data_IF_138791523408
#
_entry.id   IF_138791523408
#
_cell.length_a   1.000
_cell.length_b   1.000
_cell.length_c   1.000
_cell.angle_alpha   90.00
_cell.angle_beta   90.00
_cell.angle_gamma   90.00
#
_symmetry.space_group_name_H-M   'P 1'
#
loop_
_entity.id
_entity.type
_entity.pdbx_description
1 polymer ?
#
# COMPACT_ATOMS: atom_id res chain seq x y z
N UNK A 1 -89.83 1.42 -20.67
CA UNK A 1 -90.51 2.73 -20.16
C UNK A 1 -89.91 4.03 -19.65
N UNK A 2 -89.60 5.50 -20.08
CA UNK A 2 -88.92 5.71 -19.78
C UNK A 2 -89.11 6.55 -18.16
N UNK A 3 -87.44 7.45 -18.21
CA UNK A 3 -88.14 8.99 -17.96
C UNK A 3 -87.32 9.61 -17.81
N UNK A 4 -87.07 10.83 -18.52
CA UNK A 4 -85.79 12.07 -18.18
C UNK A 4 -85.67 12.21 -16.73
N UNK A 5 -84.35 12.80 -16.64
CA UNK A 5 -84.54 14.33 -16.24
C UNK A 5 -83.17 14.87 -15.86
N UNK A 6 -83.57 16.52 -16.13
CA UNK A 6 -82.70 17.37 -15.91
C UNK A 6 -80.92 17.34 -15.71
N UNK A 7 -80.72 18.99 -16.35
CA UNK A 7 -79.02 19.27 -16.63
C UNK A 7 -79.27 19.88 -15.27
N UNK A 8 -78.45 20.34 -14.51
CA UNK A 8 -77.96 21.64 -14.33
C UNK A 8 -76.50 21.66 -14.88
N UNK A 9 -76.43 23.40 -15.27
CA UNK A 9 -75.22 24.41 -15.98
C UNK A 9 -74.44 24.19 -14.61
N UNK A 10 -73.15 24.41 -14.93
CA UNK A 10 -71.85 24.79 -14.04
C UNK A 10 -71.28 25.43 -14.50
N UNK A 11 -70.73 26.66 -15.05
CA UNK A 11 -70.19 27.37 -15.37
C UNK A 11 -68.52 27.59 -14.35
N UNK A 12 -67.94 27.31 -14.90
CA UNK A 12 -65.93 27.38 -14.64
C UNK A 12 -65.07 27.49 -15.01
N UNK A 13 -64.89 29.26 -15.19
CA UNK A 13 -63.22 29.99 -15.37
C UNK A 13 -62.31 28.92 -15.78
N UNK A 14 -62.26 29.99 -16.69
CA UNK A 14 -60.89 29.75 -17.23
C UNK A 14 -59.27 30.41 -16.40
N UNK A 15 -59.01 29.11 -16.19
CA UNK A 15 -57.40 29.34 -14.97
C UNK A 15 -56.30 29.01 -16.31
N UNK A 16 -55.86 30.10 -17.17
CA UNK A 16 -55.02 29.67 -17.91
C UNK A 16 -53.22 29.89 -17.00
N UNK A 17 -52.74 28.62 -16.49
CA UNK A 17 -51.92 27.86 -15.55
C UNK A 17 -50.26 28.29 -16.96
N UNK A 18 -49.77 29.35 -17.02
CA UNK A 18 -48.90 29.44 -17.35
C UNK A 18 -47.59 28.97 -16.83
N UNK A 19 -46.97 28.13 -17.38
CA UNK A 19 -45.75 27.37 -17.22
C UNK A 19 -44.67 28.55 -16.89
N UNK A 20 -44.11 29.35 -16.07
CA UNK A 20 -43.10 30.04 -16.05
C UNK A 20 -41.31 28.94 -16.66
N UNK A 21 -41.22 29.31 -17.34
CA UNK A 21 -40.03 28.44 -17.84
C UNK A 21 -38.83 29.39 -17.71
N UNK A 22 -38.26 29.31 -16.48
CA UNK A 22 -36.70 30.02 -16.04
C UNK A 22 -35.56 29.74 -17.37
N UNK A 23 -35.38 30.30 -18.10
CA UNK A 23 -34.29 30.47 -19.12
C UNK A 23 -33.40 30.96 -18.26
N UNK A 24 -32.32 30.35 -17.63
CA UNK A 24 -30.65 30.58 -16.85
C UNK A 24 -29.97 30.72 -18.21
N UNK A 25 -29.63 32.02 -18.45
CA UNK A 25 -29.21 31.97 -19.67
C UNK A 25 -27.95 31.23 -19.08
N UNK A 26 -27.21 30.80 -20.77
CA UNK A 26 -26.21 29.58 -20.72
C UNK A 26 -24.73 30.29 -19.88
N UNK A 27 -24.53 31.69 -19.88
CA UNK A 27 -23.61 32.55 -19.23
C UNK A 27 -23.48 32.09 -17.81
N UNK A 28 -24.49 31.82 -16.78
CA UNK A 28 -24.57 31.46 -15.84
C UNK A 28 -24.40 30.46 -15.44
N UNK A 29 -24.68 29.24 -16.13
CA UNK A 29 -24.23 28.09 -15.97
C UNK A 29 -22.72 27.63 -16.83
N UNK A 30 -22.10 28.56 -17.19
CA UNK A 30 -20.79 28.42 -17.77
C UNK A 30 -19.78 28.75 -17.04
N UNK A 31 -20.23 29.99 -15.77
CA UNK A 31 -19.72 30.88 -14.98
C UNK A 31 -20.02 29.98 -13.85
N UNK A 32 -21.00 29.40 -13.19
CA UNK A 32 -20.90 28.24 -11.85
C UNK A 32 -20.11 26.79 -12.46
N UNK A 33 -19.90 26.32 -13.71
CA UNK A 33 -19.21 25.25 -14.05
C UNK A 33 -17.31 25.72 -13.82
N UNK A 34 -17.18 26.83 -14.19
CA UNK A 34 -16.26 27.48 -13.61
C UNK A 34 -15.81 27.67 -12.71
N UNK A 35 -16.48 28.20 -12.01
CA UNK A 35 -16.37 28.68 -10.17
C UNK A 35 -16.24 26.94 -9.45
N UNK A 36 -16.85 25.82 -10.06
CA UNK A 36 -16.19 24.18 -9.27
C UNK A 36 -15.23 23.78 -9.76
N UNK A 37 -14.96 24.09 -11.10
CA UNK A 37 -13.51 23.68 -11.71
C UNK A 37 -12.66 24.81 -11.30
N UNK A 38 -12.58 25.92 -10.89
CA UNK A 38 -11.51 26.55 -10.42
C UNK A 38 -11.57 26.40 -8.67
N UNK A 39 -12.72 26.10 -7.99
CA UNK A 39 -12.91 25.86 -6.50
C UNK A 39 -12.08 24.31 -6.23
N UNK A 40 -12.11 23.36 -7.29
CA UNK A 40 -11.56 22.21 -7.33
C UNK A 40 -10.51 21.91 -7.49
N UNK A 41 -9.99 22.76 -8.43
CA UNK A 41 -8.37 23.07 -8.99
C UNK A 41 -7.77 23.67 -7.60
N UNK A 42 -8.59 24.99 -7.24
CA UNK A 42 -7.55 25.61 -5.78
C UNK A 42 -7.78 24.91 -4.23
N UNK A 43 -8.30 24.02 -4.67
CA UNK A 43 -8.56 23.24 -2.92
C UNK A 43 -7.54 21.92 -3.06
N UNK A 44 -6.82 21.61 -5.10
CA UNK A 44 -6.01 20.71 -4.75
C UNK A 44 -4.61 21.58 -4.76
N UNK A 45 -4.50 22.77 -4.48
CA UNK A 45 -3.10 23.52 -4.55
C UNK A 45 -3.18 24.30 -2.99
N UNK A 46 -4.42 23.60 -2.20
CA UNK A 46 -4.22 23.96 -0.78
C UNK A 46 -4.15 23.20 0.10
N UNK A 47 -4.60 22.18 -0.31
CA UNK A 47 -4.13 20.97 0.41
C UNK A 47 -2.57 20.74 0.87
N UNK A 48 -1.93 20.64 1.77
CA UNK A 48 -1.32 20.95 2.01
C UNK A 48 -0.21 19.81 1.21
N UNK A 49 0.97 20.32 0.59
CA UNK A 49 1.79 19.05 -0.05
C UNK A 49 2.88 18.64 1.05
N UNK A 50 1.90 17.14 1.73
CA UNK A 50 2.82 16.43 1.94
C UNK A 50 4.34 16.14 1.36
N UNK A 51 4.85 16.61 2.04
CA UNK A 51 6.14 16.21 1.74
C UNK A 51 6.94 14.68 1.16
N UNK A 52 5.77 13.84 1.72
CA UNK A 52 5.13 12.72 1.35
C UNK A 52 5.40 12.32 0.01
N UNK A 53 4.87 13.38 -0.86
CA UNK A 53 4.42 13.00 -2.45
C UNK A 53 5.44 13.01 -3.39
N UNK A 54 6.72 14.30 -2.87
CA UNK A 54 7.71 14.52 -4.05
C UNK A 54 8.70 13.13 -4.14
N UNK A 55 8.55 12.92 -5.46
CA UNK A 55 9.15 11.71 -5.72
C UNK A 55 10.55 11.89 -5.40
N UNK A 56 11.61 10.96 -5.18
CA UNK A 56 13.04 11.30 -4.29
C UNK A 56 13.70 11.29 -5.98
N UNK A 57 14.90 12.44 -5.61
CA UNK A 57 15.51 12.96 -6.43
C UNK A 57 16.61 11.85 -7.21
N UNK A 58 17.20 11.55 -8.40
CA UNK A 58 17.41 11.10 -9.47
C UNK A 58 18.76 10.78 -8.35
N UNK A 59 19.87 11.76 -7.71
CA UNK A 59 20.83 11.94 -7.44
C UNK A 59 21.54 10.76 -6.38
N UNK A 60 19.66 10.78 -5.45
CA UNK A 60 19.89 9.32 -4.20
C UNK A 60 19.84 8.29 -4.79
N UNK A 61 18.96 7.98 -5.53
CA UNK A 61 19.02 6.57 -5.92
C UNK A 61 20.61 6.03 -7.05
N UNK A 62 21.57 6.80 -7.39
CA UNK A 62 22.79 6.79 -8.12
C UNK A 62 23.55 6.44 -6.73
N UNK A 63 23.84 6.30 -5.66
CA UNK A 63 24.48 6.66 -4.42
C UNK A 63 23.80 4.59 -3.62
N UNK A 64 22.89 4.40 -4.06
CA UNK A 64 22.44 2.78 -3.60
C UNK A 64 23.04 1.96 -4.60
N UNK A 65 23.21 2.47 -5.92
CA UNK A 65 23.67 1.36 -7.20
C UNK A 65 25.23 1.29 -6.97
N UNK A 66 25.57 2.94 -7.04
CA UNK A 66 27.29 2.90 -6.00
C UNK A 66 27.85 1.68 -5.30
N UNK A 67 27.16 1.68 -4.19
CA UNK A 67 27.30 1.12 -2.92
C UNK A 67 27.51 -0.68 -3.36
N UNK A 68 26.19 -0.85 -3.71
CA UNK A 68 26.11 -2.31 -4.16
C UNK A 68 27.28 -2.71 -5.10
N UNK A 69 27.61 -1.55 -6.07
CA UNK A 69 29.09 -2.75 -6.68
C UNK A 69 30.20 -2.65 -6.10
N UNK A 70 30.48 -1.51 -5.06
CA UNK A 70 31.57 -1.23 -4.44
C UNK A 70 31.92 -2.77 -3.42
N UNK A 71 30.52 -3.79 -2.84
CA UNK A 71 30.77 -4.90 -1.88
C UNK A 71 30.76 -6.13 -3.13
N UNK A 72 30.75 -6.11 -4.53
CA UNK A 72 30.91 -7.17 -5.05
C UNK A 72 31.82 -7.27 -5.18
N UNK A 73 32.29 -9.22 -5.30
CA UNK A 73 33.36 -9.54 -5.04
C UNK A 73 33.05 -10.63 -5.97
N UNK A 74 34.56 -10.71 -6.82
CA UNK A 74 34.12 -11.84 -8.23
C UNK A 74 34.83 -12.93 -7.55
N UNK A 75 36.02 -13.22 -6.79
CA UNK A 75 36.26 -14.02 -5.84
C UNK A 75 34.68 -15.17 -5.59
N UNK A 76 34.24 -14.58 -4.72
CA UNK A 76 32.86 -14.94 -4.10
C UNK A 76 32.32 -15.57 -4.98
N UNK A 77 32.00 -14.65 -6.11
CA UNK A 77 30.69 -15.45 -7.19
C UNK A 77 31.41 -16.34 -8.23
N UNK A 78 32.69 -16.67 -8.16
CA UNK A 78 33.46 -17.36 -9.35
C UNK A 78 33.03 -18.64 -9.14
N UNK A 79 32.60 -19.43 -7.66
CA UNK A 79 32.71 -20.83 -8.01
C UNK A 79 31.26 -20.83 -8.11
N UNK A 80 30.56 -20.18 -7.67
CA UNK A 80 28.57 -20.51 -7.55
C UNK A 80 28.41 -19.92 -9.54
N UNK A 81 29.00 -19.11 -10.16
CA UNK A 81 28.42 -19.02 -11.39
C UNK A 81 29.22 -19.91 -12.16
N UNK A 82 30.44 -20.26 -12.13
CA UNK A 82 31.00 -21.64 -12.54
C UNK A 82 30.19 -22.41 -12.93
N UNK A 83 29.63 -23.15 -11.63
CA UNK A 83 28.90 -24.46 -11.03
C UNK A 83 27.43 -23.62 -11.73
N UNK A 84 27.10 -23.37 -12.19
CA UNK A 84 25.56 -22.61 -12.65
C UNK A 84 26.13 -22.03 -14.42
N UNK A 85 27.20 -22.80 -15.24
CA UNK A 85 27.17 -22.13 -16.29
C UNK A 85 27.17 -20.60 -16.50
N UNK A 86 27.12 -19.77 -15.47
CA UNK A 86 27.15 -18.46 -15.88
C UNK A 86 28.66 -17.62 -16.02
N UNK A 87 28.97 -17.45 -17.04
CA UNK A 87 30.08 -16.76 -17.82
C UNK A 87 30.21 -15.06 -17.64
N UNK A 88 31.37 -14.53 -18.04
CA UNK A 88 31.57 -13.64 -17.70
C UNK A 88 30.68 -12.02 -18.58
N UNK A 89 30.68 -12.55 -20.26
CA UNK A 89 29.29 -12.44 -20.20
C UNK A 89 28.12 -11.49 -20.44
N UNK A 90 27.32 -12.78 -19.07
CA UNK A 90 26.30 -12.62 -18.96
C UNK A 90 26.22 -11.77 -17.83
N UNK A 91 27.00 -10.87 -17.15
CA UNK A 91 26.78 -9.95 -16.57
C UNK A 91 27.61 -8.79 -17.50
N UNK A 92 28.83 -8.89 -17.85
CA UNK A 92 29.64 -7.75 -18.73
C UNK A 92 28.97 -8.33 -20.26
N UNK A 93 28.34 -6.56 -21.37
CA UNK A 93 27.88 -7.15 -22.38
C UNK A 93 29.31 -6.28 -23.01
N UNK A 94 29.98 -6.65 -22.92
CA UNK A 94 31.70 -6.71 -24.08
C UNK A 94 31.14 -7.19 -25.44
N UNK A 95 29.60 -7.92 -25.53
CA UNK A 95 29.27 -8.19 -27.18
C UNK A 95 29.41 -7.21 -28.22
N UNK A 96 28.71 -5.92 -27.68
CA UNK A 96 28.37 -4.88 -28.15
C UNK A 96 29.09 -3.87 -28.88
N UNK A 97 29.67 -4.35 -29.64
CA UNK A 97 30.74 -3.15 -30.09
C UNK A 97 29.62 -1.57 -30.80
N UNK A 98 29.98 -0.91 -30.11
CA UNK A 98 29.26 0.26 -30.72
C UNK A 98 29.86 1.29 -31.09
N UNK A 99 30.07 1.54 -32.41
CA UNK A 99 30.42 2.41 -33.23
C UNK A 99 29.79 4.05 -33.17
N UNK A 100 30.66 4.95 -32.48
CA UNK A 100 29.73 6.34 -32.23
C UNK A 100 30.82 6.97 -32.33
N UNK A 101 30.74 8.32 -32.80
CA UNK A 101 31.55 9.55 -32.58
C UNK A 101 31.20 10.66 -31.60
N UNK A 102 29.63 10.24 -30.89
CA UNK A 102 29.63 10.70 -29.83
C UNK A 102 30.21 10.51 -28.91
N UNK A 103 31.69 10.86 -28.08
CA UNK A 103 32.53 10.68 -26.88
C UNK A 103 31.68 10.73 -25.52
N UNK A 104 30.40 11.29 -25.23
CA UNK A 104 30.08 11.24 -23.88
C UNK A 104 28.56 9.81 -24.17
N UNK A 105 28.10 9.40 -25.31
CA UNK A 105 27.07 8.49 -25.46
C UNK A 105 28.38 7.16 -25.32
N UNK A 106 30.09 6.70 -25.91
CA UNK A 106 30.51 6.51 -25.92
C UNK A 106 30.90 5.90 -24.57
N UNK A 107 31.34 6.82 -23.30
CA UNK A 107 31.56 7.15 -22.06
C UNK A 107 30.15 5.97 -20.78
N UNK A 108 28.92 6.64 -21.40
CA UNK A 108 28.12 5.88 -20.90
C UNK A 108 27.65 4.42 -20.89
N UNK A 109 28.21 4.39 -22.53
CA UNK A 109 27.86 2.47 -23.15
C UNK A 109 28.99 2.13 -22.40
N UNK A 110 30.40 2.63 -22.49
CA UNK A 110 31.07 1.59 -21.75
C UNK A 110 30.94 1.70 -20.60
N UNK A 111 30.73 2.47 -19.46
CA UNK A 111 30.58 2.32 -18.41
C UNK A 111 29.28 1.24 -17.50
N UNK A 112 28.11 0.91 -18.76
CA UNK A 112 26.89 0.03 -18.73
C UNK A 112 27.37 -1.16 -18.70
N UNK A 113 27.84 -1.30 -19.89
CA UNK A 113 28.68 -2.44 -20.27
C UNK A 113 29.84 -2.92 -19.02
N UNK A 114 30.22 -2.28 -18.20
CA UNK A 114 31.31 -2.90 -17.39
C UNK A 114 30.65 -2.40 -15.76
N UNK A 115 29.73 -2.00 -15.68
CA UNK A 115 29.06 -1.76 -14.64
C UNK A 115 27.37 -2.05 -14.02
N UNK A 116 27.09 -3.45 -15.02
CA UNK A 116 25.76 -3.93 -15.25
C UNK A 116 25.07 -3.42 -13.73
N UNK A 117 23.75 -2.79 -13.37
CA UNK A 117 23.06 -2.46 -12.44
C UNK A 117 22.11 -3.81 -12.19
N UNK A 118 21.45 -3.39 -11.17
CA UNK A 118 20.79 -4.39 -10.69
C UNK A 118 20.25 -5.28 -11.41
N UNK A 119 20.06 -4.92 -13.25
CA UNK A 119 19.71 -6.05 -13.68
C UNK A 119 20.59 -7.13 -13.87
N UNK A 120 21.95 -7.36 -13.41
CA UNK A 120 22.80 -8.36 -13.38
C UNK A 120 22.62 -9.22 -11.92
N UNK A 121 22.40 -8.37 -11.12
CA UNK A 121 22.63 -9.19 -10.12
C UNK A 121 21.28 -9.69 -9.45
N UNK A 122 19.49 -8.93 -9.74
CA UNK A 122 18.63 -9.45 -9.21
C UNK A 122 18.01 -10.65 -8.95
N UNK A 123 18.03 -11.29 -11.43
CA UNK A 123 17.99 -12.39 -11.68
C UNK A 123 17.62 -13.77 -10.36
N UNK A 124 19.25 -13.50 -9.72
CA UNK A 124 20.19 -14.47 -9.01
C UNK A 124 19.88 -14.36 -7.30
N UNK A 125 19.07 -13.06 -7.19
CA UNK A 125 19.28 -12.51 -5.46
C UNK A 125 18.29 -12.48 -5.22
N UNK A 126 17.23 -12.15 -5.98
CA UNK A 126 15.81 -11.79 -5.92
C UNK A 126 14.70 -13.34 -5.93
N UNK A 127 13.75 -13.44 -5.76
CA UNK A 127 12.43 -14.39 -5.65
C UNK A 127 12.70 -14.49 -7.36
N UNK A 128 12.51 -15.23 -7.89
CA UNK A 128 12.65 -15.83 -9.62
C UNK A 128 12.80 -16.78 -10.22
N UNK A 129 12.73 -17.16 -11.31
CA UNK A 129 13.09 -18.39 -12.18
C UNK A 129 14.42 -18.89 -11.81
N UNK A 130 15.21 -17.94 -11.89
CA UNK A 130 17.03 -18.04 -12.36
C UNK A 130 17.77 -17.71 -10.54
N UNK A 131 16.67 -17.77 -10.03
CA UNK A 131 16.83 -17.41 -8.56
C UNK A 131 17.95 -18.39 -7.79
N UNK A 132 19.40 -18.22 -7.43
CA UNK A 132 19.95 -19.19 -6.63
C UNK A 132 20.05 -19.31 -5.20
N UNK A 133 19.95 -20.33 -4.67
CA UNK A 133 19.48 -20.83 -3.26
C UNK A 133 20.86 -19.84 -2.11
N UNK A 134 21.79 -20.26 -2.76
CA UNK A 134 23.14 -19.91 -2.02
C UNK A 134 23.04 -18.27 -2.32
N UNK A 135 22.68 -17.67 -2.82
CA UNK A 135 22.51 -16.43 -2.78
C UNK A 135 22.27 -15.62 -1.62
N UNK A 136 22.43 -14.05 -0.96
CA UNK A 136 22.46 -13.40 -0.12
C UNK A 136 20.71 -13.21 -0.69
N UNK A 137 19.71 -12.21 0.10
CA UNK A 137 18.70 -11.99 -0.40
C UNK A 137 18.53 -11.02 0.36
N UNK A 138 19.46 -10.93 1.50
CA UNK A 138 19.21 -9.69 2.35
C UNK A 138 19.63 -8.27 1.60
N UNK A 139 18.92 -7.42 1.40
CA UNK A 139 19.20 -6.22 0.59
C UNK A 139 20.06 -5.19 0.78
N UNK A 140 20.36 -5.36 2.40
CA UNK A 140 21.19 -4.91 3.41
C UNK A 140 23.23 -5.60 2.65
N UNK A 141 22.59 -6.48 2.28
CA UNK A 141 24.27 -7.11 2.20
C UNK A 141 24.76 -6.59 0.79
N UNK A 142 23.95 -6.00 0.05
CA UNK A 142 24.74 -5.25 -0.96
C UNK A 142 24.36 -3.80 -1.16
N UNK A 143 23.54 -3.85 -0.24
CA UNK A 143 22.84 -1.60 -0.34
C UNK A 143 23.49 -1.49 1.73
N UNK A 144 24.07 -0.62 1.79
CA UNK A 144 24.72 -0.24 3.08
C UNK A 144 23.43 1.17 3.34
N UNK A 145 22.87 1.78 2.04
CA UNK A 145 21.76 2.84 2.29
C UNK A 145 20.42 2.57 1.62
N UNK A 146 19.48 1.57 2.74
CA UNK A 146 18.54 1.52 2.02
C UNK A 146 17.25 2.47 1.76
N UNK A 147 17.58 3.76 2.17
CA UNK A 147 16.94 5.44 2.41
C UNK A 147 16.42 4.67 0.98
N UNK A 148 17.32 5.40 0.02
CA UNK A 148 16.70 5.24 -1.61
C UNK A 148 16.11 4.29 -2.31
N UNK A 149 16.03 3.04 -1.59
CA UNK A 149 15.00 1.92 -1.73
C UNK A 149 13.75 2.17 -1.11
N UNK A 150 13.35 3.06 0.08
CA UNK A 150 12.64 3.01 0.74
C UNK A 150 11.09 3.78 -0.29
N UNK A 151 10.10 2.66 0.03
CA UNK A 151 8.76 3.11 -0.28
C UNK A 151 8.67 4.52 -0.06
N UNK A 152 7.49 5.27 -0.68
CA UNK A 152 6.77 7.04 -0.55
C UNK A 152 6.32 6.70 0.65
N UNK A 153 5.78 5.69 0.92
CA UNK A 153 4.92 5.70 2.35
C UNK A 153 5.32 5.52 3.19
N UNK A 154 6.94 4.89 3.72
CA UNK A 154 7.74 4.48 4.72
C UNK A 154 8.13 6.04 5.14
N UNK A 155 7.44 6.83 5.57
CA UNK A 155 7.34 8.22 5.95
C UNK A 155 7.42 8.26 7.60
N UNK A 156 7.53 9.40 8.18
CA UNK A 156 7.37 9.83 9.90
C UNK A 156 6.03 9.17 10.06
N UNK A 157 5.43 8.57 11.07
CA UNK A 157 4.18 8.04 11.29
C UNK A 157 3.56 6.91 10.53
N UNK A 158 4.63 5.93 9.78
CA UNK A 158 4.38 4.42 9.14
C UNK A 158 4.05 3.29 10.38
N UNK A 159 5.14 4.13 11.87
CA UNK A 159 4.16 3.21 12.83
C UNK A 159 2.90 3.12 13.12
N UNK A 160 2.15 4.13 13.25
CA UNK A 160 0.56 4.21 13.23
C UNK A 160 -0.18 4.02 12.16
N UNK A 161 0.34 3.99 10.52
CA UNK A 161 -0.90 3.54 9.54
C UNK A 161 -0.39 2.47 8.73
N UNK A 162 0.83 1.28 9.28
CA UNK A 162 1.51 0.67 8.90
C UNK A 162 0.32 -0.75 8.29
N UNK A 163 -0.61 -0.39 9.65
CA UNK A 163 -1.90 -1.75 9.89
C UNK A 163 -2.95 -1.08 8.65
N UNK A 164 -2.92 -0.56 8.29
CA UNK A 164 -4.15 -0.36 6.95
C UNK A 164 -3.48 -0.40 5.92
N UNK A 165 -2.17 -0.03 5.96
CA UNK A 165 -1.47 -0.64 4.31
C UNK A 165 -1.34 -2.20 4.42
N UNK A 166 -0.56 -2.60 5.21
CA UNK A 166 -0.88 -4.26 5.59
C UNK A 166 -1.65 -5.15 5.09
N UNK A 167 -3.28 -4.59 5.56
CA UNK A 167 -4.15 -5.54 5.74
C UNK A 167 -4.64 -5.27 3.92
N UNK A 168 -4.31 -4.18 3.35
CA UNK A 168 -5.00 -3.54 1.67
C UNK A 168 -3.85 -4.58 1.04
N UNK A 169 -2.47 -5.12 1.38
CA UNK A 169 -1.79 -5.26 0.62
C UNK A 169 -0.29 -5.90 1.54
N UNK A 170 -0.60 -7.02 2.38
CA UNK A 170 0.80 -7.03 2.55
C UNK A 170 1.76 -7.88 1.83
N UNK A 171 1.41 -8.27 0.69
CA UNK A 171 2.06 -9.21 -0.09
C UNK A 171 3.83 -8.23 -0.45
N UNK A 172 3.00 -6.91 -1.11
CA UNK A 172 3.67 -5.61 -1.32
C UNK A 172 5.67 -5.21 -0.27
N UNK A 173 4.70 -5.52 1.26
CA UNK A 173 5.52 -5.75 1.98
C UNK A 173 6.92 -6.59 2.11
N UNK A 174 6.48 -7.95 1.83
CA UNK A 174 7.51 -8.95 1.63
C UNK A 174 7.98 -8.84 0.61
N UNK A 175 8.50 -7.75 -0.44
CA UNK A 175 9.21 -7.20 -1.16
C UNK A 175 10.69 -6.94 -0.31
N UNK A 176 10.70 -6.30 0.86
CA UNK A 176 11.93 -5.85 2.01
C UNK A 176 11.67 -6.64 2.95
N UNK A 177 10.32 -6.78 3.34
CA UNK A 177 10.63 -7.79 4.39
C UNK A 177 10.20 -9.03 4.77
N UNK A 178 10.56 -9.93 5.87
CA UNK A 178 9.95 -11.02 6.31
C UNK A 178 9.02 -11.26 7.24
N UNK A 179 8.49 -12.96 7.11
CA UNK A 179 7.01 -12.63 7.91
C UNK A 179 7.55 -12.82 9.23
N UNK A 180 8.90 -13.20 9.48
CA UNK A 180 9.41 -13.15 10.85
C UNK A 180 9.34 -11.80 11.48
N UNK A 181 9.64 -10.74 10.69
CA UNK A 181 9.59 -9.25 11.43
C UNK A 181 8.18 -8.64 11.34
N UNK A 182 7.17 -9.00 11.06
CA UNK A 182 6.10 -8.82 11.23
C UNK A 182 5.71 -9.26 12.79
N UNK A 183 6.01 -10.86 12.95
CA UNK A 183 5.89 -11.66 13.98
C UNK A 183 7.15 -11.12 15.21
N UNK A 184 7.95 -10.64 15.24
CA UNK A 184 8.74 -10.39 16.29
C UNK A 184 8.51 -8.82 17.09
N UNK A 185 7.98 -8.21 15.79
CA UNK A 185 7.65 -6.56 16.27
C UNK A 185 6.00 -6.73 17.31
N UNK A 186 5.62 -7.44 16.77
CA UNK A 186 3.93 -7.93 17.10
C UNK A 186 3.95 -8.61 18.74
N UNK A 187 5.25 -9.61 18.24
CA UNK A 187 5.08 -10.66 19.70
C UNK A 187 5.49 -9.29 20.63
N UNK A 188 6.50 -8.85 20.55
CA UNK A 188 7.21 -7.89 21.28
C UNK A 188 6.61 -6.70 21.80
N UNK A 189 5.38 -5.97 20.91
CA UNK A 189 4.69 -4.73 21.23
C UNK A 189 3.25 -5.90 22.20
N UNK A 190 2.71 -6.69 21.86
CA UNK A 190 1.68 -7.67 22.75
C UNK A 190 2.26 -8.54 23.42
N UNK A 191 2.89 -7.52 24.96
CA UNK A 191 3.03 -7.93 25.72
C UNK A 191 2.15 -8.96 26.93
N UNK A 192 3.33 -9.67 27.44
CA UNK A 192 2.32 -10.84 28.22
C UNK A 192 1.08 -11.14 28.78
N UNK A 193 0.68 -9.90 28.51
CA UNK A 193 -0.73 -9.46 29.13
C UNK A 193 -1.83 -10.26 28.42
N UNK A 194 -1.37 -10.66 27.27
CA UNK A 194 -2.17 -10.74 25.81
C UNK A 194 -2.20 -12.47 25.63
N UNK A 195 -1.37 -13.01 26.84
CA UNK A 195 -1.18 -14.40 26.24
C UNK A 195 -2.09 -15.91 26.29
N UNK A 196 -3.47 -15.01 26.95
CA UNK A 196 -4.55 -16.26 26.50
C UNK A 196 -5.44 -15.60 25.97
N UNK A 197 -5.67 -14.28 25.42
CA UNK A 197 -6.41 -13.63 25.02
C UNK A 197 -6.29 -12.30 24.17
N UNK A 198 -6.58 -12.26 23.00
CA UNK A 198 -6.42 -11.01 22.27
C UNK A 198 -6.57 -9.69 22.88
N UNK A 199 -5.96 -8.29 22.45
CA UNK A 199 -6.42 -7.12 22.80
C UNK A 199 -8.09 -7.11 22.72
N UNK A 200 -8.57 -7.25 21.62
CA UNK A 200 -10.17 -6.83 21.55
C UNK A 200 -10.65 -7.97 22.38
N UNK A 201 -10.33 -8.52 23.08
CA UNK A 201 -11.23 -9.60 23.84
C UNK A 201 -12.44 -9.14 24.66
N UNK A 202 -12.48 -7.74 25.21
CA UNK A 202 -13.40 -7.34 26.10
C UNK A 202 -15.05 -6.63 24.94
N UNK A 203 -14.30 -6.63 23.79
CA UNK A 203 -14.83 -6.22 22.35
C UNK A 203 -15.46 -7.26 22.11
N UNK A 204 -14.85 -8.46 21.62
CA UNK A 204 -15.70 -9.60 20.93
C UNK A 204 -15.81 -10.92 21.99
N UNK A 205 -15.08 -11.03 23.01
CA UNK A 205 -15.52 -12.32 23.59
C UNK A 205 -17.10 -12.64 23.94
N UNK A 206 -17.94 -11.55 23.79
CA UNK A 206 -19.44 -12.01 23.60
C UNK A 206 -19.70 -13.07 22.65
N UNK A 207 -19.18 -12.82 20.95
CA UNK A 207 -19.42 -13.69 19.99
C UNK A 207 -19.03 -15.21 20.59
N UNK A 208 -17.42 -14.96 21.30
CA UNK A 208 -17.26 -16.27 21.10
C UNK A 208 -17.71 -16.95 22.67
N UNK A 209 -17.84 -16.48 23.59
CA UNK A 209 -19.02 -16.92 24.65
C UNK A 209 -20.36 -17.14 24.40
N UNK A 210 -20.86 -16.17 23.32
CA UNK A 210 -22.59 -16.60 22.66
C UNK A 210 -22.22 -18.26 22.22
N UNK A 211 -20.99 -18.36 20.86
CA UNK A 211 -20.74 -19.57 20.01
C UNK A 211 -20.04 -21.11 21.01
N UNK A 212 -19.42 -20.55 22.03
CA UNK A 212 -19.40 -21.72 22.88
C UNK A 212 -18.60 -21.07 24.33
N UNK A 213 -19.38 -21.08 25.17
CA UNK A 213 -19.42 -20.84 26.70
C UNK A 213 -18.21 -21.91 27.75
N UNK A 214 -18.32 -23.37 26.73
CA UNK A 214 -17.80 -23.90 27.62
C UNK A 214 -16.20 -24.23 27.08
N UNK A 215 -16.31 -23.43 26.14
CA UNK A 215 -14.45 -23.25 25.72
C UNK A 215 -13.41 -22.69 26.70
N UNK A 216 -13.98 -21.85 27.85
CA UNK A 216 -13.19 -21.08 28.18
C UNK A 216 -13.43 -21.93 29.74
N UNK A 217 -14.60 -22.93 29.99
CA UNK A 217 -14.17 -23.32 31.10
C UNK A 217 -12.91 -24.21 31.23
N UNK A 218 -11.81 -24.87 30.67
CA UNK A 218 -11.01 -25.38 30.19
C UNK A 218 -10.01 -24.86 31.00
N UNK A 219 -9.66 -23.19 31.39
CA UNK A 219 -9.31 -22.64 32.18
C UNK A 219 -9.90 -21.56 33.10
N UNK A 220 -10.68 -21.28 32.79
CA UNK A 220 -11.93 -20.44 33.54
C UNK A 220 -12.37 -21.04 34.56
N UNK A 221 -13.14 -20.52 35.70
CA UNK A 221 -14.07 -20.85 36.30
C UNK A 221 -14.98 -20.22 36.17
N UNK A 222 -16.50 -20.53 36.00
CA UNK A 222 -17.75 -19.30 36.15
C UNK A 222 -17.89 -18.58 37.06
N UNK A 223 -17.35 -18.51 37.93
CA UNK A 223 -17.37 -17.53 38.74
C UNK A 223 -16.05 -16.23 38.52
N UNK A 224 -15.51 -16.07 38.09
CA UNK A 224 -14.70 -15.54 37.45
C UNK A 224 -15.68 -14.49 36.31
N UNK A 225 -16.19 -14.91 35.27
CA UNK A 225 -17.30 -14.28 34.43
C UNK A 225 -18.18 -13.49 35.33
N UNK A 226 -18.87 -13.58 36.56
CA UNK A 226 -19.49 -13.15 37.13
C UNK A 226 -19.02 -11.83 37.51
N UNK A 227 -18.07 -12.06 38.17
CA UNK A 227 -17.21 -11.57 39.07
C UNK A 227 -16.74 -10.29 38.11
N UNK A 228 -15.87 -10.42 36.94
CA UNK A 228 -15.53 -9.23 36.12
C UNK A 228 -16.83 -8.65 35.58
N UNK A 229 -17.88 -9.48 35.09
CA UNK A 229 -19.12 -8.28 34.49
C UNK A 229 -19.96 -7.95 35.64
N UNK A 230 -20.20 -8.39 36.80
CA UNK A 230 -20.42 -7.37 37.89
C UNK A 230 -19.50 -6.18 38.27
N UNK A 231 -18.44 -6.12 38.31
CA UNK A 231 -17.06 -5.50 38.64
C UNK A 231 -17.66 -3.86 37.35
N UNK A 232 -17.85 -4.33 36.39
CA UNK A 232 -17.78 -3.55 35.24
C UNK A 232 -19.08 -3.55 34.98
N UNK A 233 -20.36 -3.68 35.73
CA UNK A 233 -21.61 -3.23 35.40
C UNK A 233 -22.08 -3.86 34.41
N UNK A 234 -21.42 -4.84 33.52
CA UNK A 234 -22.28 -5.72 32.22
C UNK A 234 -22.62 -6.80 32.92
N UNK A 235 -23.85 -6.92 33.41
CA UNK A 235 -24.50 -7.76 33.86
C UNK A 235 -25.04 -8.58 32.82
N UNK A 236 -25.12 -10.06 32.61
CA UNK A 236 -25.96 -10.79 31.36
C UNK A 236 -27.59 -10.78 32.18
N UNK A 237 -28.07 -9.74 30.46
CA UNK A 237 -29.62 -10.42 30.85
C UNK A 237 -29.83 -11.64 30.06
N UNK A 238 -30.56 -12.04 31.32
CA UNK A 238 -30.89 -13.50 30.57
C UNK A 238 -31.55 -13.90 29.73
#
# INVERSE_FOLDING_TARGET
MGSADSRPTRVAIAGRLGRVRVRLPWQLAIRAMLFVLLGTVGCRQLMPENSYLKRRSVERTRWSTRDARDRFDHGVHRRALDQAGIRCVDCHSFALRIETDDEELAKTLSAYGQHPGSAACHPCHLPGEDKMLAAPRRCNACHRNLWPLLPEDHAAGWQTAHAAASHADNERCQNCHHEQECVDCHARRDSIETRVHERGFRFFHSIEAWANPMSCSSCHRADFCIQCHRQNGVGSAG
#
